data_IF_335952077647
#
_entry.id   IF_335952077647
#
_cell.length_a   1.000
_cell.length_b   1.000
_cell.length_c   1.000
_cell.angle_alpha   90.00
_cell.angle_beta   90.00
_cell.angle_gamma   90.00
#
_symmetry.space_group_name_H-M   'P 1'
#
loop_
_entity.id
_entity.type
_entity.pdbx_description
1 polymer ?
#
# COMPACT_ATOMS: atom_id res chain seq x y z
N UNK A 1 -3.63 -4.25 -38.14
CA UNK A 1 -2.80 -3.37 -37.50
C UNK A 1 -3.70 -3.68 -35.70
N UNK A 2 -3.12 -4.35 -34.98
CA UNK A 2 -3.50 -4.93 -33.57
C UNK A 2 -3.31 -3.62 -32.40
N UNK A 3 -4.61 -3.94 -32.38
CA UNK A 3 -4.58 -2.94 -30.77
C UNK A 3 -4.71 -3.66 -29.39
N UNK A 4 -3.42 -2.99 -29.49
CA UNK A 4 -2.44 -3.57 -28.06
C UNK A 4 -3.34 -2.54 -27.23
N UNK A 5 -4.58 -3.66 -26.27
CA UNK A 5 -4.63 -2.77 -25.01
C UNK A 5 -3.75 -2.91 -24.01
N UNK A 6 -3.42 -2.07 -23.81
CA UNK A 6 -2.72 -2.08 -22.34
C UNK A 6 -3.43 -2.44 -21.49
N UNK A 7 -3.79 -4.16 -20.95
CA UNK A 7 -3.91 -4.47 -19.69
C UNK A 7 -3.23 -4.11 -18.48
N UNK A 8 -3.36 -2.82 -18.00
CA UNK A 8 -2.87 -2.73 -16.82
C UNK A 8 -3.21 -3.60 -15.71
N UNK A 9 -2.00 -4.16 -15.33
CA UNK A 9 -1.79 -5.42 -14.44
C UNK A 9 -2.89 -4.98 -13.04
N UNK A 10 -3.82 -4.54 -12.82
CA UNK A 10 -4.25 -4.72 -11.73
C UNK A 10 -4.12 -5.84 -10.63
N UNK A 11 -3.99 -5.72 -9.98
CA UNK A 11 -3.75 -7.38 -9.41
C UNK A 11 -4.58 -7.49 -9.16
N UNK A 12 -5.58 -8.44 -9.71
CA UNK A 12 -6.75 -8.55 -9.46
C UNK A 12 -6.71 -9.54 -8.14
N UNK A 13 -7.60 -8.99 -7.03
CA UNK A 13 -7.51 -10.13 -5.98
C UNK A 13 -7.90 -11.13 -6.18
N UNK A 14 -7.05 -11.92 -5.43
CA UNK A 14 -7.78 -13.59 -5.85
C UNK A 14 -8.98 -14.17 -5.86
N UNK A 15 -9.37 -14.71 -6.72
CA UNK A 15 -10.81 -15.21 -6.69
C UNK A 15 -11.10 -15.51 -5.08
N UNK A 16 -12.40 -14.87 -4.67
CA UNK A 16 -12.71 -14.78 -2.80
C UNK A 16 -12.75 -16.49 -2.83
N UNK A 17 -11.46 -16.53 -1.98
CA UNK A 17 -11.66 -18.18 -1.40
C UNK A 17 -12.88 -18.40 -0.84
N UNK A 18 -13.74 -19.15 -0.85
CA UNK A 18 -15.46 -19.47 -0.26
C UNK A 18 -14.68 -19.41 1.18
N UNK A 19 -14.90 -18.36 2.13
CA UNK A 19 -14.48 -18.37 3.71
C UNK A 19 -15.63 -19.58 3.99
N UNK A 20 -14.32 -20.44 4.96
CA UNK A 20 -14.92 -21.21 5.26
C UNK A 20 -16.16 -21.24 6.67
N UNK A 21 -15.73 -19.97 7.29
CA UNK A 21 -16.15 -19.15 8.23
C UNK A 21 -17.37 -18.90 7.98
N UNK A 22 -18.24 -18.32 6.90
CA UNK A 22 -19.21 -18.17 5.99
C UNK A 22 -19.94 -19.46 6.20
N UNK A 23 -19.98 -20.78 6.61
CA UNK A 23 -21.03 -21.34 6.44
C UNK A 23 -22.33 -21.01 7.12
N UNK A 24 -23.16 -20.95 6.35
CA UNK A 24 -24.74 -20.18 6.78
C UNK A 24 -25.57 -21.38 8.08
N UNK A 25 -25.05 -22.48 7.98
CA UNK A 25 -25.60 -23.04 8.95
C UNK A 25 -25.28 -22.87 10.35
N UNK A 26 -24.20 -22.28 10.90
CA UNK A 26 -23.98 -21.95 11.98
C UNK A 26 -24.37 -20.21 12.04
N UNK A 27 -24.93 -19.94 11.10
CA UNK A 27 -25.66 -18.50 11.37
C UNK A 27 -26.79 -18.77 11.74
N UNK A 28 -27.55 -19.76 11.14
CA UNK A 28 -28.53 -19.77 11.95
C UNK A 28 -29.10 -20.22 13.45
N UNK A 29 -28.03 -20.54 14.51
CA UNK A 29 -28.16 -20.42 15.80
C UNK A 29 -27.35 -20.02 16.58
N UNK A 30 -27.08 -18.55 15.73
CA UNK A 30 -26.16 -17.62 16.53
C UNK A 30 -27.32 -16.38 16.32
N UNK A 31 -28.21 -15.83 16.52
CA UNK A 31 -29.12 -14.36 17.00
C UNK A 31 -28.44 -13.62 17.75
N UNK A 32 -28.10 -12.80 17.19
CA UNK A 32 -27.36 -11.43 17.41
C UNK A 32 -27.50 -10.24 16.25
N UNK A 33 -28.24 -9.47 16.51
CA UNK A 33 -29.10 -8.43 15.72
C UNK A 33 -28.96 -6.98 15.97
N UNK A 34 -27.48 -6.39 15.00
CA UNK A 34 -27.31 -5.14 15.77
C UNK A 34 -28.10 -3.86 15.19
N UNK A 35 -28.76 -4.27 14.81
CA UNK A 35 -29.89 -3.24 14.01
C UNK A 35 -30.94 -3.33 14.85
N UNK A 36 -31.18 -4.35 15.89
CA UNK A 36 -32.47 -4.43 16.76
C UNK A 36 -31.71 -3.86 18.25
N UNK A 37 -30.69 -5.08 18.39
CA UNK A 37 -30.13 -5.09 19.61
C UNK A 37 -29.54 -3.01 20.02
N UNK A 38 -30.02 -2.18 20.82
CA UNK A 38 -29.81 -0.94 21.36
C UNK A 38 -28.11 -1.24 22.07
N UNK A 39 -28.33 -2.11 22.87
CA UNK A 39 -27.09 -2.36 24.25
C UNK A 39 -25.67 -2.93 23.16
N UNK A 40 -25.42 -2.71 21.71
CA UNK A 40 -24.30 -3.64 21.13
C UNK A 40 -23.49 -2.08 20.87
N UNK A 41 -23.83 -0.48 20.61
CA UNK A 41 -23.28 0.22 20.94
C UNK A 41 -23.16 0.74 21.81
N UNK A 42 -23.04 0.27 22.99
CA UNK A 42 -23.07 0.69 24.36
C UNK A 42 -21.72 0.30 24.89
N UNK A 43 -20.63 1.57 25.07
CA UNK A 43 -19.30 1.06 25.35
C UNK A 43 -18.97 0.27 26.74
N UNK A 44 -20.08 0.47 28.17
CA UNK A 44 -20.04 -0.27 29.07
C UNK A 44 -20.29 -2.27 28.68
N UNK A 45 -21.02 -2.35 27.88
CA UNK A 45 -21.72 -3.41 27.91
C UNK A 45 -20.42 -4.03 26.89
N UNK A 46 -19.72 -3.63 26.06
CA UNK A 46 -18.36 -3.79 25.34
C UNK A 46 -17.44 -4.33 26.62
N UNK A 47 -17.37 -3.10 27.20
CA UNK A 47 -15.60 -3.51 28.39
C UNK A 47 -16.08 -4.84 29.34
N UNK A 48 -16.86 -4.87 29.30
CA UNK A 48 -18.06 -6.17 30.12
C UNK A 48 -17.70 -7.26 29.57
N UNK A 49 -18.04 -7.74 28.10
CA UNK A 49 -17.90 -8.71 27.32
C UNK A 49 -16.62 -8.82 27.05
N UNK A 50 -15.88 -7.92 27.02
CA UNK A 50 -14.29 -8.73 26.73
C UNK A 50 -13.01 -8.65 28.08
N UNK A 51 -14.02 -7.75 29.15
CA UNK A 51 -13.69 -8.89 30.45
C UNK A 51 -13.90 -10.29 30.62
N UNK A 52 -14.83 -10.58 30.30
CA UNK A 52 -15.65 -11.90 30.18
C UNK A 52 -14.58 -13.26 29.26
N UNK A 53 -14.83 -12.58 27.85
CA UNK A 53 -13.54 -13.13 27.03
C UNK A 53 -12.35 -13.26 27.45
N UNK A 54 -11.64 -12.58 27.73
CA UNK A 54 -10.49 -12.77 28.62
C UNK A 54 -10.61 -13.37 29.94
N UNK A 55 -11.19 -13.38 30.73
CA UNK A 55 -11.45 -14.52 31.88
C UNK A 55 -11.93 -15.71 31.29
N UNK A 56 -12.51 -15.99 30.14
CA UNK A 56 -12.88 -17.47 29.61
C UNK A 56 -11.61 -17.78 28.92
N UNK A 57 -10.52 -16.92 28.13
CA UNK A 57 -8.94 -17.43 27.88
C UNK A 57 -8.33 -17.46 28.45
N UNK A 58 -8.65 -17.44 29.71
CA UNK A 58 -7.38 -17.35 30.66
C UNK A 58 -7.99 -19.03 31.44
N UNK A 59 -9.23 -19.11 31.82
CA UNK A 59 -9.37 -20.44 31.90
C UNK A 59 -9.02 -21.47 31.32
N UNK A 60 -9.43 -21.37 29.81
CA UNK A 60 -9.29 -21.93 28.83
C UNK A 60 -8.43 -23.25 29.01
N UNK A 61 -8.53 -24.05 28.97
CA UNK A 61 -6.51 -25.12 28.05
C UNK A 61 -6.53 -25.34 26.55
N UNK A 62 -7.51 -24.74 26.44
CA UNK A 62 -7.73 -25.13 24.24
C UNK A 62 -6.43 -23.86 24.07
N UNK A 63 -5.59 -24.15 23.62
CA UNK A 63 -4.62 -23.34 22.49
C UNK A 63 -5.55 -22.60 21.27
N UNK A 64 -5.57 -21.23 20.90
CA UNK A 64 -6.30 -20.12 20.36
C UNK A 64 -5.53 -21.12 18.80
N UNK A 65 -7.08 -21.18 18.02
CA UNK A 65 -6.54 -21.94 16.97
C UNK A 65 -5.72 -21.22 16.58
N UNK A 66 -4.88 -21.58 15.55
CA UNK A 66 -4.06 -20.88 14.42
C UNK A 66 -4.27 -20.13 13.61
N UNK A 67 -4.61 -18.81 13.86
CA UNK A 67 -5.21 -18.57 12.63
C UNK A 67 -4.27 -17.98 11.51
N UNK A 68 -3.06 -18.29 11.42
CA UNK A 68 -1.86 -18.18 10.50
C UNK A 68 -2.25 -19.57 9.35
N UNK A 69 -2.71 -20.64 10.40
CA UNK A 69 -2.56 -22.07 9.21
C UNK A 69 -3.05 -22.07 7.83
N UNK A 70 -4.41 -20.81 7.54
CA UNK A 70 -4.96 -21.03 6.42
C UNK A 70 -4.42 -19.80 5.48
N UNK A 71 -3.48 -19.24 5.83
CA UNK A 71 -3.03 -18.30 4.98
C UNK A 71 -1.25 -18.76 4.88
N UNK A 72 -1.26 -18.33 3.32
CA UNK A 72 -0.12 -19.05 2.20
C UNK A 72 1.41 -18.70 3.37
N UNK A 73 1.82 -19.48 2.91
CA UNK A 73 3.56 -19.17 3.83
C UNK A 73 3.68 -17.96 3.21
N UNK A 74 4.46 -16.73 4.06
CA UNK A 74 5.26 -15.52 3.26
C UNK A 74 6.37 -15.83 2.59
N UNK A 75 5.97 -14.71 1.49
CA UNK A 75 6.66 -15.24 -0.01
C UNK A 75 8.03 -14.68 0.65
N UNK A 76 8.92 -16.06 0.22
CA UNK A 76 10.44 -15.73 0.54
C UNK A 76 11.19 -14.67 -0.51
N UNK A 77 11.08 -13.26 0.03
CA UNK A 77 12.15 -12.98 -0.91
C UNK A 77 13.14 -13.37 -1.89
N UNK A 78 13.97 -13.71 -2.71
CA UNK A 78 14.39 -13.92 -3.36
C UNK A 78 15.27 -13.00 -3.92
N UNK A 79 16.10 -12.31 -3.99
CA UNK A 79 16.89 -11.11 -4.55
C UNK A 79 17.77 -11.60 -5.78
N UNK A 80 18.25 -13.23 -6.07
CA UNK A 80 19.31 -13.65 -6.77
C UNK A 80 19.69 -12.92 -8.25
N UNK A 81 18.37 -12.68 -8.73
CA UNK A 81 18.31 -11.39 -10.10
C UNK A 81 18.75 -10.02 -9.81
N UNK A 82 18.59 -9.85 -8.53
CA UNK A 82 18.79 -7.91 -8.39
C UNK A 82 19.59 -7.73 -7.17
N UNK A 83 21.38 -8.37 -7.62
CA UNK A 83 22.02 -7.97 -6.03
C UNK A 83 22.06 -6.48 -5.48
N UNK A 84 21.69 -5.45 -6.62
CA UNK A 84 21.57 -3.90 -5.91
C UNK A 84 20.26 -4.13 -4.53
N UNK A 85 19.22 -4.44 -5.06
CA UNK A 85 18.40 -4.30 -4.24
C UNK A 85 18.15 -5.52 -2.74
N UNK A 86 19.15 -6.56 -3.16
CA UNK A 86 19.37 -7.69 -1.96
C UNK A 86 20.05 -7.07 -1.16
N UNK A 87 21.03 -5.78 -1.33
CA UNK A 87 22.51 -4.95 -0.62
C UNK A 87 21.48 -3.58 0.01
N UNK A 88 20.45 -3.47 -0.47
CA UNK A 88 19.65 -2.44 -0.01
C UNK A 88 18.59 -2.70 0.98
N UNK A 89 17.86 -4.32 0.59
CA UNK A 89 17.35 -4.92 1.64
C UNK A 89 18.23 -5.04 3.06
N UNK A 90 19.28 -5.72 2.60
CA UNK A 90 20.29 -6.35 3.80
C UNK A 90 20.54 -4.86 4.61
N UNK A 91 20.56 -3.86 3.96
CA UNK A 91 20.85 -2.51 5.01
C UNK A 91 19.66 -1.60 5.48
N UNK A 92 18.19 -2.01 5.07
CA UNK A 92 17.06 -1.47 5.70
C UNK A 92 16.66 -2.85 6.99
N UNK A 93 17.16 -4.08 6.58
CA UNK A 93 17.16 -4.73 7.43
C UNK A 93 18.03 -4.30 8.86
N UNK A 94 19.13 -3.88 8.55
CA UNK A 94 19.99 -3.59 9.90
C UNK A 94 20.10 -1.97 10.34
N UNK A 95 18.92 -1.67 9.83
CA UNK A 95 18.61 -0.21 10.39
C UNK A 95 19.28 0.75 9.83
N UNK A 96 20.30 0.39 9.21
CA UNK A 96 21.38 1.76 8.56
C UNK A 96 20.56 2.77 7.46
N UNK A 97 21.22 3.69 7.82
CA UNK A 97 20.75 5.29 6.80
C UNK A 97 21.22 4.73 5.73
N UNK A 98 20.11 5.30 4.46
CA UNK A 98 20.85 5.46 3.43
C UNK A 98 21.87 6.51 3.17
N UNK A 99 22.87 6.11 2.08
CA UNK A 99 23.97 6.64 1.60
C UNK A 99 23.96 8.07 0.56
N UNK A 100 24.02 9.19 2.09
CA UNK A 100 24.00 10.70 1.52
C UNK A 100 24.50 10.42 0.11
N UNK A 101 24.02 10.85 -0.73
CA UNK A 101 24.98 11.62 -2.24
C UNK A 101 25.59 12.73 -2.44
N UNK A 102 26.62 12.40 -2.37
CA UNK A 102 27.58 13.89 -2.55
C UNK A 102 27.52 14.36 -3.42
N UNK A 103 26.49 15.38 -3.72
CA UNK A 103 26.54 16.08 -4.92
C UNK A 103 27.58 17.49 -5.01
N UNK A 104 27.88 17.77 -3.99
CA UNK A 104 29.39 18.77 -3.65
C UNK A 104 30.78 18.32 -4.49
N UNK A 105 31.07 17.43 -3.98
CA UNK A 105 32.26 16.50 -4.62
C UNK A 105 32.12 16.31 -5.73
N UNK A 106 30.58 15.79 -6.34
CA UNK A 106 30.70 15.43 -7.71
C UNK A 106 30.69 16.45 -8.70
N UNK A 107 30.61 17.35 -8.43
CA UNK A 107 29.37 18.57 -9.42
C UNK A 107 30.24 19.96 -9.21
N UNK A 108 31.09 20.58 -7.75
CA UNK A 108 31.82 21.44 -7.57
C UNK A 108 32.90 21.34 -8.26
N UNK A 109 33.75 21.93 -9.07
CA UNK A 109 34.97 22.86 -9.84
C UNK A 109 35.68 23.10 -8.48
N UNK A 110 36.09 22.33 -7.82
CA UNK A 110 37.44 22.92 -6.88
C UNK A 110 38.95 23.22 -7.47
N UNK A 111 39.38 24.13 -6.73
CA UNK A 111 40.70 24.47 -7.03
C UNK A 111 41.26 23.67 -5.98
N UNK A 112 42.86 22.73 -6.33
CA UNK A 112 43.52 22.13 -5.63
C UNK A 112 43.53 23.35 -4.11
N UNK A 113 43.62 22.70 -3.07
CA UNK A 113 43.62 23.13 -1.63
C UNK A 113 44.91 24.16 -1.68
N UNK A 114 45.29 24.87 -0.43
CA UNK A 114 46.61 25.41 -1.00
C UNK A 114 47.30 25.26 -0.74
N UNK A 115 47.65 23.84 0.01
CA UNK A 115 49.00 22.72 0.39
C UNK A 115 49.24 21.92 -0.62
N UNK A 116 48.30 21.74 -1.47
CA UNK A 116 48.24 20.65 -3.12
C UNK A 116 49.18 21.28 -4.30
N UNK A 117 49.27 23.23 -4.08
CA UNK A 117 49.32 24.28 -4.97
C UNK A 117 50.09 23.79 -6.36
N UNK A 118 51.51 22.93 -5.58
CA UNK A 118 52.76 22.76 -5.69
C UNK A 118 52.36 21.17 -6.54
N UNK A 119 51.37 20.52 -6.20
CA UNK A 119 51.47 19.31 -6.78
C UNK A 119 50.82 19.16 -8.38
N UNK A 120 51.85 18.29 -9.45
CA UNK A 120 51.29 18.86 -10.53
C UNK A 120 50.13 17.83 -11.01
N UNK A 121 49.94 16.68 -9.88
CA UNK A 121 49.10 15.82 -10.07
C UNK A 121 47.59 15.77 -9.63
N UNK A 122 47.59 17.06 -8.85
CA UNK A 122 46.72 17.55 -8.31
C UNK A 122 46.03 18.52 -9.19
N UNK A 123 46.36 19.53 -9.85
CA UNK A 123 46.35 20.11 -11.09
C UNK A 123 45.44 19.31 -11.90
N UNK A 124 46.11 18.64 -12.59
CA UNK A 124 45.79 17.47 -13.82
C UNK A 124 44.76 16.72 -13.34
N UNK A 125 43.96 16.26 -12.15
CA UNK A 125 42.96 16.32 -11.84
C UNK A 125 41.69 17.20 -11.72
N UNK A 126 41.95 18.37 -11.13
CA UNK A 126 41.03 19.37 -11.09
C UNK A 126 40.60 19.84 -12.49
N UNK A 127 41.96 19.63 -13.40
CA UNK A 127 41.40 20.02 -15.13
C UNK A 127 39.87 18.49 -15.79
N UNK A 128 40.79 17.85 -15.49
CA UNK A 128 40.17 16.35 -15.74
C UNK A 128 38.75 16.40 -15.38
N UNK A 129 37.87 16.95 -13.68
CA UNK A 129 36.97 17.12 -12.95
C UNK A 129 36.75 18.08 -13.75
N UNK A 130 37.11 19.15 -14.28
CA UNK A 130 36.48 20.77 -14.69
C UNK A 130 35.96 20.13 -16.00
N UNK A 131 36.66 19.58 -16.68
CA UNK A 131 36.11 18.68 -18.38
C UNK A 131 34.89 17.99 -17.80
N UNK A 132 34.84 17.60 -17.43
CA UNK A 132 33.80 16.43 -16.84
C UNK A 132 32.58 17.36 -16.48
N UNK A 133 32.65 18.64 -15.73
CA UNK A 133 31.64 19.61 -15.27
C UNK A 133 31.12 19.78 -16.34
N UNK A 134 32.18 20.47 -16.88
CA UNK A 134 31.30 21.50 -18.52
C UNK A 134 30.50 20.45 -19.29
N UNK A 135 31.05 19.20 -19.26
CA UNK A 135 30.54 18.02 -20.51
C UNK A 135 29.12 18.23 -19.71
N UNK A 136 29.19 18.03 -18.35
CA UNK A 136 27.68 17.72 -17.82
C UNK A 136 26.70 18.67 -17.78
N UNK A 137 27.20 20.07 -17.95
CA UNK A 137 26.26 21.32 -17.82
C UNK A 137 25.95 21.98 -19.29
N UNK A 138 26.66 21.29 -20.51
CA UNK A 138 26.60 21.12 -22.09
C UNK A 138 25.21 20.20 -21.93
N UNK A 139 25.36 18.75 -21.58
CA UNK A 139 24.44 17.85 -21.51
C UNK A 139 22.79 18.71 -20.94
N UNK A 140 23.12 19.15 -19.60
CA UNK A 140 22.02 19.83 -18.43
C UNK A 140 21.46 20.73 -19.12
N UNK A 141 22.09 21.78 -20.73
CA UNK A 141 21.37 23.12 -20.86
C UNK A 141 20.37 21.97 -22.66
N UNK A 142 20.90 20.94 -22.84
CA UNK A 142 20.26 19.89 -24.27
C UNK A 142 19.29 19.46 -23.11
N UNK A 143 19.26 19.11 -21.99
CA UNK A 143 17.92 18.58 -21.75
C UNK A 143 16.64 19.38 -21.06
N UNK A 144 17.74 20.48 -20.89
CA UNK A 144 16.09 21.64 -20.81
C UNK A 144 15.87 22.11 -21.88
N UNK A 145 16.31 22.59 -22.53
CA UNK A 145 15.94 22.94 -24.05
C UNK A 145 15.05 21.62 -24.37
N UNK A 146 15.13 20.38 -24.29
CA UNK A 146 14.28 19.70 -24.55
C UNK A 146 13.10 19.67 -23.66
N UNK A 147 13.13 19.60 -22.69
CA UNK A 147 12.05 20.18 -21.41
C UNK A 147 11.24 21.07 -21.73
N UNK A 148 11.76 22.28 -21.93
CA UNK A 148 11.40 23.71 -22.54
C UNK A 148 10.07 23.27 -23.75
N UNK A 149 11.14 22.38 -24.85
CA UNK A 149 10.13 22.58 -26.26
C UNK A 149 9.33 21.53 -25.98
N UNK A 150 9.15 20.35 -25.44
CA UNK A 150 8.05 19.01 -24.75
C UNK A 150 7.44 18.90 -23.57
N UNK A 151 7.92 19.29 -22.54
CA UNK A 151 7.71 19.21 -20.83
C UNK A 151 6.33 19.66 -20.80
N UNK A 152 5.52 20.50 -21.48
CA UNK A 152 4.36 21.52 -20.93
C UNK A 152 3.20 20.05 -21.63
N UNK A 153 3.84 19.45 -23.16
CA UNK A 153 3.00 19.18 -23.09
C UNK A 153 2.75 17.44 -22.84
N UNK A 154 3.97 16.80 -22.93
CA UNK A 154 3.49 15.34 -22.05
C UNK A 154 3.35 15.38 -20.75
N UNK A 155 3.77 16.72 -20.08
CA UNK A 155 2.82 16.88 -18.46
C UNK A 155 0.93 17.56 -18.48
N UNK A 156 0.59 18.01 -19.51
CA UNK A 156 -0.60 17.30 -19.65
C UNK A 156 -1.27 16.21 -20.20
N UNK A 157 -0.51 15.57 -21.01
CA UNK A 157 -0.96 14.45 -21.18
C UNK A 157 -0.62 13.10 -19.91
N UNK A 158 0.65 13.43 -19.25
CA UNK A 158 0.21 12.65 -17.92
C UNK A 158 -0.85 12.77 -17.11
N UNK A 159 -1.34 14.52 -16.46
CA UNK A 159 -2.61 14.68 -15.90
C UNK A 159 -3.29 14.31 -16.44
N UNK A 160 -3.87 14.06 -17.87
CA UNK A 160 -5.23 13.63 -18.59
C UNK A 160 -5.40 11.95 -18.16
N UNK A 161 -4.10 11.47 -18.16
CA UNK A 161 -4.04 9.85 -17.39
C UNK A 161 -4.40 9.61 -16.26
N UNK A 162 -3.78 10.87 -15.42
CA UNK A 162 -4.00 10.69 -13.99
C UNK A 162 -5.48 11.22 -13.64
N UNK A 163 -5.76 11.98 -14.34
CA UNK A 163 -7.66 12.13 -14.32
C UNK A 163 -8.07 10.93 -14.50
N UNK A 164 -7.95 10.29 -15.74
CA UNK A 164 -8.16 9.24 -15.85
C UNK A 164 -8.54 8.01 -14.68
N UNK A 165 -7.40 7.97 -14.68
CA UNK A 165 -6.92 6.22 -13.30
C UNK A 165 -7.97 7.27 -12.12
N UNK A 166 -7.61 8.59 -12.01
CA UNK A 166 -8.45 8.79 -10.60
C UNK A 166 -9.87 8.25 -10.51
N UNK A 167 -10.80 8.85 -11.98
CA UNK A 167 -11.80 8.39 -12.31
C UNK A 167 -12.73 7.18 -12.13
N UNK A 168 -11.23 6.47 -12.72
CA UNK A 168 -11.99 4.73 -12.38
C UNK A 168 -11.96 4.03 -10.70
N UNK A 169 -10.52 4.61 -10.18
CA UNK A 169 -10.77 4.04 -9.11
C UNK A 169 -11.95 4.75 -7.95
N UNK A 170 -12.39 6.07 -8.08
CA UNK A 170 -13.58 6.30 -7.82
C UNK A 170 -14.60 6.08 -7.95
N UNK A 171 -15.15 5.66 -9.37
CA UNK A 171 -15.81 4.97 -9.89
C UNK A 171 -15.96 3.08 -8.90
N UNK A 172 -14.68 2.29 -8.68
CA UNK A 172 -14.81 1.45 -7.94
C UNK A 172 -15.25 1.43 -6.71
N UNK A 173 -14.47 2.68 -6.13
CA UNK A 173 -14.67 2.38 -4.80
C UNK A 173 -17.04 3.07 -4.41
N UNK A 174 -17.37 3.92 -5.69
CA UNK A 174 -18.70 4.22 -5.31
C UNK A 174 -19.35 2.56 -5.07
N UNK A 175 -19.18 2.13 -6.46
CA UNK A 175 -19.80 0.55 -6.75
C UNK A 175 -19.42 -0.65 -4.72
N UNK A 176 -18.49 -0.19 -4.66
CA UNK A 176 -18.31 -0.99 -3.52
C UNK A 176 -19.43 -0.38 -2.93
N UNK A 177 -19.18 0.68 -2.41
CA UNK A 177 -19.75 1.56 -0.97
C UNK A 177 -21.35 0.88 -1.31
N UNK A 178 -21.42 1.28 -2.56
CA UNK A 178 -23.25 0.46 -3.04
C UNK A 178 -23.36 -0.50 -2.68
N UNK A 179 -22.37 -1.92 -2.95
CA UNK A 179 -22.64 -3.00 -3.09
C UNK A 179 -22.84 -3.01 -1.02
N UNK A 180 -21.57 -2.96 -0.10
CA UNK A 180 -21.88 -2.32 0.87
C UNK A 180 -23.43 -2.29 1.44
N UNK A 181 -23.92 -0.81 0.92
CA UNK A 181 -25.15 -0.41 1.53
C UNK A 181 -26.39 -1.32 0.84
N UNK A 182 -26.18 -2.01 -0.20
CA UNK A 182 -27.35 -3.06 -0.48
C UNK A 182 -27.53 -3.87 0.26
N UNK A 183 -26.28 -4.91 0.74
CA UNK A 183 -25.99 -5.64 2.35
C UNK A 183 -26.62 -5.29 2.79
N UNK A 184 -26.04 -3.98 3.50
CA UNK A 184 -26.69 -3.56 4.38
C UNK A 184 -27.68 -3.27 4.82
N UNK A 185 -28.71 -2.90 3.94
CA UNK A 185 -30.36 -2.41 3.64
C UNK A 185 -30.66 -3.82 3.95
N UNK A 186 -30.40 -4.72 2.81
CA UNK A 186 -31.09 -6.10 3.09
C UNK A 186 -30.93 -7.23 4.57
N UNK A 187 -29.79 -6.94 5.45
CA UNK A 187 -29.68 -7.36 6.99
C UNK A 187 -30.76 -6.65 7.49
N UNK A 188 -30.18 -5.23 7.47
CA UNK A 188 -31.76 -4.22 8.12
C UNK A 188 -32.87 -5.24 8.33
N UNK A 189 -33.63 -5.08 6.77
CA UNK A 189 -35.17 -5.36 6.51
C UNK A 189 -34.87 -7.18 7.21
N UNK A 190 -33.85 -8.09 6.73
CA UNK A 190 -34.22 -8.68 7.44
C UNK A 190 -34.19 -9.04 8.91
N UNK A 191 -33.86 -8.29 9.32
CA UNK A 191 -33.76 -7.88 11.15
C UNK A 191 -34.93 -7.29 11.58
N UNK A 192 -35.41 -6.39 10.80
CA UNK A 192 -37.04 -5.23 11.06
C UNK A 192 -37.88 -6.76 10.74
N UNK A 193 -38.21 -7.29 9.91
CA UNK A 193 -39.09 -8.86 9.73
C UNK A 193 -38.86 -9.46 10.74
N UNK A 194 -37.69 -9.94 11.42
CA UNK A 194 -37.84 -11.16 12.54
C UNK A 194 -37.93 -10.45 13.49
N UNK A 195 -38.29 -8.85 13.77
CA UNK A 195 -38.72 -8.13 15.16
C UNK A 195 -40.02 -8.38 14.75
N UNK A 196 -40.98 -8.49 13.95
CA UNK A 196 -42.16 -8.42 13.96
C UNK A 196 -42.87 -9.86 14.41
N UNK A 197 -42.05 -10.95 13.58
CA UNK A 197 -42.63 -12.16 14.15
C UNK A 197 -42.79 -12.81 15.58
N UNK A 198 -41.87 -12.71 16.11
CA UNK A 198 -41.48 -13.27 18.10
C UNK A 198 -43.10 -12.10 18.44
N UNK A 199 -43.59 -11.16 18.10
CA UNK A 199 -44.37 -10.77 19.04
C UNK A 199 -45.84 -10.89 18.81
N UNK A 200 -46.01 -11.57 18.09
CA UNK A 200 -47.60 -12.72 17.39
C UNK A 200 -47.99 -13.78 17.70
N UNK A 201 -46.45 -14.32 18.69
CA UNK A 201 -46.34 -15.43 18.65
C UNK A 201 -46.98 -15.57 20.74
N UNK A 202 -46.89 -14.77 21.23
CA UNK A 202 -47.81 -14.95 22.69
C UNK A 202 -49.00 -14.35 22.20
N UNK A 203 -50.28 -15.21 22.27
CA UNK A 203 -50.93 -15.16 22.51
C UNK A 203 -51.97 -16.43 22.53
#
# INVERSE_FOLDING_TARGET
MGSNREDILMLEAPPEAARPWASASHAEILDALPYIDDDYGNPKVKEEVDRLVEEEMRRSTKKPADFLKDLPPLPTFNFENHPMIAKEYERVRAGRPPVTLDFSSRYQVDIPPMNKRNDENAWKQAVQKAQGSLQHQVFRLENLELMLKYGPDVWKQNIQRLEGLLARMQKLAQQQTDQIEAVNRERKYHQDFKDIRPVDMVT
#
